data_IF_058527571653
#
_entry.id   IF_058527571653
#
_cell.length_a   1.000
_cell.length_b   1.000
_cell.length_c   1.000
_cell.angle_alpha   90.00
_cell.angle_beta   90.00
_cell.angle_gamma   90.00
#
_symmetry.space_group_name_H-M   'P 1'
#
loop_
_entity.id
_entity.type
_entity.pdbx_description
1 polymer ?
#
# COMPACT_ATOMS: atom_id res chain seq x y z
N UNK A 1 35.80 54.69 1.42
CA UNK A 1 34.85 54.02 2.23
C UNK A 1 34.00 52.83 1.08
N UNK A 2 35.04 51.25 1.98
CA UNK A 2 34.78 50.66 0.93
C UNK A 2 33.29 49.39 1.51
N UNK A 3 32.67 49.50 0.70
CA UNK A 3 31.60 48.56 0.75
C UNK A 3 31.57 47.04 0.41
N UNK A 4 31.42 46.29 1.39
CA UNK A 4 31.79 44.91 1.56
C UNK A 4 30.66 44.37 1.05
N UNK A 5 30.26 43.96 -0.63
CA UNK A 5 28.86 42.99 -0.69
C UNK A 5 29.56 41.57 0.05
N UNK A 6 28.06 41.17 1.16
CA UNK A 6 28.43 39.98 1.45
C UNK A 6 27.68 39.12 0.91
N UNK A 7 27.94 38.51 0.04
CA UNK A 7 27.24 37.61 -0.83
C UNK A 7 26.79 36.20 -0.51
N UNK A 8 25.84 36.25 0.05
CA UNK A 8 25.00 34.86 0.67
C UNK A 8 24.76 34.17 -0.21
N UNK A 9 25.32 32.76 -0.03
CA UNK A 9 24.93 31.64 -0.99
C UNK A 9 23.82 31.12 -0.36
N UNK A 10 22.85 31.02 -1.22
CA UNK A 10 22.13 30.08 -1.49
C UNK A 10 22.55 29.32 -1.79
N UNK A 11 22.13 27.93 -0.92
CA UNK A 11 22.40 26.80 -1.00
C UNK A 11 21.15 25.76 -1.70
N UNK A 12 21.12 26.13 -2.50
CA UNK A 12 19.77 25.73 -3.27
C UNK A 12 20.23 24.29 -3.47
N UNK A 13 19.34 23.66 -2.14
CA UNK A 13 19.37 21.64 -2.35
C UNK A 13 18.61 21.29 -2.77
N UNK A 14 19.29 20.67 -3.97
CA UNK A 14 18.84 20.18 -5.08
C UNK A 14 17.97 18.76 -4.42
N UNK A 15 16.75 18.71 -4.33
CA UNK A 15 15.86 18.19 -4.40
C UNK A 15 16.66 16.74 -5.00
N UNK A 16 16.84 15.85 -4.88
CA UNK A 16 16.94 14.64 -6.50
C UNK A 16 15.82 13.75 -5.59
N UNK A 17 14.77 14.13 -6.59
CA UNK A 17 13.31 13.20 -6.82
C UNK A 17 13.89 11.78 -7.38
N UNK A 18 14.30 10.72 -6.45
CA UNK A 18 14.40 9.64 -6.52
C UNK A 18 13.58 9.18 -8.04
N UNK A 19 13.99 9.15 -8.98
CA UNK A 19 12.56 8.67 -10.45
C UNK A 19 12.58 7.44 -9.56
N UNK A 20 11.14 6.97 -9.28
CA UNK A 20 10.67 5.78 -9.29
C UNK A 20 11.24 5.03 -10.91
N UNK A 21 11.95 3.39 -10.03
CA UNK A 21 11.99 3.26 -11.23
C UNK A 21 10.68 2.53 -12.05
N UNK A 22 10.74 3.05 -13.49
CA UNK A 22 9.70 2.22 -14.36
C UNK A 22 9.38 0.91 -13.60
N UNK A 23 8.02 0.27 -13.15
CA UNK A 23 7.75 -0.69 -12.81
C UNK A 23 7.73 -1.81 -14.14
N UNK A 24 8.07 -2.97 -13.98
CA UNK A 24 8.03 -3.59 -14.93
C UNK A 24 7.20 -4.66 -15.39
N UNK A 25 6.48 -4.81 -16.29
CA UNK A 25 5.43 -5.36 -16.74
C UNK A 25 5.13 -6.71 -16.16
N UNK A 26 6.23 -7.52 -16.00
CA UNK A 26 6.27 -8.72 -14.69
C UNK A 26 5.46 -8.05 -13.50
N UNK A 27 6.03 -7.33 -12.69
CA UNK A 27 5.64 -6.79 -11.57
C UNK A 27 4.47 -6.35 -11.64
N UNK A 28 4.06 -5.36 -12.24
CA UNK A 28 2.73 -5.28 -12.83
C UNK A 28 1.83 -6.31 -12.71
N UNK A 29 2.19 -7.62 -13.30
CA UNK A 29 1.24 -8.52 -13.59
C UNK A 29 1.25 -9.16 -12.17
N UNK A 30 2.45 -9.36 -11.43
CA UNK A 30 2.32 -9.69 -10.13
C UNK A 30 1.63 -9.07 -9.02
N UNK A 31 1.06 -7.77 -9.21
CA UNK A 31 0.98 -6.89 -7.89
C UNK A 31 -0.49 -7.18 -8.35
N UNK A 32 -1.05 -7.57 -9.91
CA UNK A 32 -2.59 -7.84 -10.21
C UNK A 32 -2.92 -9.33 -9.92
N UNK A 33 -2.19 -9.82 -9.54
CA UNK A 33 -2.11 -11.31 -9.36
C UNK A 33 -2.32 -11.56 -7.65
N UNK A 34 -1.80 -10.91 -6.96
CA UNK A 34 -1.42 -10.77 -5.53
C UNK A 34 -2.55 -10.02 -5.28
N UNK A 35 -3.56 -9.08 -5.90
CA UNK A 35 -4.64 -8.01 -5.41
C UNK A 35 -5.70 -8.96 -5.38
N UNK A 36 -5.68 -10.03 -6.93
CA UNK A 36 -6.83 -10.80 -6.88
C UNK A 36 -7.02 -12.16 -6.02
N UNK A 37 -5.83 -12.50 -5.76
CA UNK A 37 -5.80 -13.55 -4.86
C UNK A 37 -6.13 -12.83 -3.35
N UNK A 38 -5.52 -12.06 -2.45
CA UNK A 38 -6.28 -11.24 -1.47
C UNK A 38 -7.21 -11.02 -1.11
N UNK A 39 -7.80 -10.31 -2.04
CA UNK A 39 -9.39 -10.02 -2.33
C UNK A 39 -10.53 -11.11 -2.05
N UNK A 40 -10.09 -12.56 -2.54
CA UNK A 40 -10.43 -13.30 -2.72
C UNK A 40 -10.34 -14.01 -0.96
N UNK A 41 -9.25 -13.68 -0.22
CA UNK A 41 -9.07 -14.45 0.62
C UNK A 41 -8.11 -13.79 1.84
N UNK A 42 -9.15 -12.62 1.97
CA UNK A 42 -8.74 -11.44 2.86
C UNK A 42 -8.93 -11.24 4.31
N UNK A 43 -9.24 -12.80 5.02
CA UNK A 43 -9.26 -13.64 5.98
C UNK A 43 -7.68 -13.92 6.59
N UNK A 44 -6.54 -14.12 5.33
CA UNK A 44 -5.60 -13.98 5.83
C UNK A 44 -4.53 -13.13 6.33
N UNK A 45 -5.44 -12.04 5.80
CA UNK A 45 -4.73 -10.80 6.73
C UNK A 45 -5.73 -10.53 8.21
N UNK A 46 -6.36 -10.71 8.25
CA UNK A 46 -7.31 -10.74 9.64
C UNK A 46 -8.69 -11.27 9.62
N UNK A 47 -9.11 -12.23 10.83
CA UNK A 47 -10.35 -12.88 10.69
C UNK A 47 -11.35 -11.83 10.51
N UNK A 48 -12.16 -11.67 9.73
CA UNK A 48 -13.55 -11.15 9.61
C UNK A 48 -13.57 -9.80 8.63
N UNK A 49 -11.89 -10.06 8.02
CA UNK A 49 -11.96 -8.59 6.64
C UNK A 49 -12.60 -8.96 5.69
N UNK A 50 -13.36 -8.04 5.14
CA UNK A 50 -14.12 -8.30 4.29
C UNK A 50 -14.21 -6.99 3.03
N UNK A 51 -14.32 -7.19 2.03
CA UNK A 51 -14.33 -6.29 0.69
C UNK A 51 -15.19 -5.33 1.01
N UNK A 52 -15.14 -3.74 0.67
CA UNK A 52 -15.74 -2.76 0.71
C UNK A 52 -16.44 -3.09 -0.73
N UNK A 53 -18.17 -3.11 -0.30
CA UNK A 53 -19.48 -3.03 -1.28
C UNK A 53 -20.30 -2.25 -0.77
N UNK A 54 -20.83 -1.13 -1.77
CA UNK A 54 -21.76 -0.22 -1.59
C UNK A 54 -22.42 -0.13 -3.09
N UNK A 55 -23.62 -0.60 -3.40
CA UNK A 55 -24.84 0.37 -4.49
C UNK A 55 -23.81 -0.41 -5.67
N UNK A 56 -22.98 -1.64 -6.35
CA UNK A 56 -22.27 -1.92 -7.10
C UNK A 56 -20.95 -1.46 -7.50
N UNK A 57 -20.83 -0.73 -6.24
CA UNK A 57 -19.19 -0.17 -6.25
C UNK A 57 -18.44 -1.41 -5.21
N UNK A 58 -17.16 -1.79 -5.55
CA UNK A 58 -16.55 -2.33 -4.60
C UNK A 58 -14.83 -1.61 -4.39
N UNK A 59 -14.34 -2.49 -3.34
CA UNK A 59 -13.37 -1.68 -2.73
C UNK A 59 -12.11 -2.13 -3.67
N UNK A 60 -12.07 -2.77 -5.23
CA UNK A 60 -11.02 -3.22 -5.54
C UNK A 60 -10.55 -1.87 -6.45
N UNK A 61 -9.59 -1.16 -6.61
CA UNK A 61 -9.06 -0.08 -6.82
C UNK A 61 -9.99 0.94 -6.89
N UNK A 62 -10.47 1.55 -5.78
CA UNK A 62 -11.14 2.29 -4.98
C UNK A 62 -10.68 3.85 -5.34
N UNK A 63 -11.38 4.52 -6.19
CA UNK A 63 -10.91 6.01 -6.59
C UNK A 63 -11.03 7.06 -5.17
N UNK A 64 -9.89 7.29 -5.27
CA UNK A 64 -10.03 8.62 -4.14
C UNK A 64 -9.25 10.21 -4.91
N UNK A 65 -9.78 10.79 -4.95
CA UNK A 65 -9.46 12.13 -6.04
C UNK A 65 -8.62 11.81 -7.36
N UNK A 66 -8.30 11.19 -8.28
CA UNK A 66 -7.92 11.01 -8.93
C UNK A 66 -6.90 9.69 -9.11
N UNK A 67 -6.78 9.40 -7.96
CA UNK A 67 -6.08 7.94 -7.57
C UNK A 67 -6.37 6.61 -7.02
N UNK A 68 -6.26 5.65 -6.66
CA UNK A 68 -6.69 4.56 -6.50
C UNK A 68 -6.27 3.45 -5.24
N UNK A 69 -6.95 3.74 -4.55
CA UNK A 69 -6.64 2.47 -3.14
C UNK A 69 -6.73 0.82 -4.00
N UNK A 70 -5.91 0.17 -3.46
CA UNK A 70 -5.42 -0.87 -4.40
C UNK A 70 -6.74 -2.33 -3.75
N UNK A 71 -6.98 -2.12 -2.27
CA UNK A 71 -7.97 -2.88 -2.10
C UNK A 71 -8.25 -1.92 -0.70
N UNK A 72 -9.76 -1.84 -0.79
CA UNK A 72 -10.54 -0.77 0.69
C UNK A 72 -11.42 -2.14 0.98
N UNK A 73 -11.14 -2.35 2.34
CA UNK A 73 -11.85 -3.64 2.80
C UNK A 73 -12.49 -2.93 4.69
N UNK A 74 -13.73 -3.52 4.91
CA UNK A 74 -14.31 -3.58 6.20
C UNK A 74 -13.63 -4.70 7.27
N UNK A 75 -13.46 -4.53 8.19
CA UNK A 75 -12.86 -5.27 9.78
C UNK A 75 -14.25 -5.53 9.94
N UNK A 76 -14.13 -6.52 10.87
CA UNK A 76 -15.32 -6.92 11.99
C UNK A 76 -16.14 -6.01 12.66
N UNK A 77 -15.10 -4.89 12.90
CA UNK A 77 -15.96 -3.71 13.83
C UNK A 77 -16.73 -2.42 12.77
N UNK A 78 -16.55 -3.04 11.67
CA UNK A 78 -17.33 -2.09 10.91
C UNK A 78 -16.25 -0.79 10.34
N UNK A 79 -15.24 -0.83 10.74
CA UNK A 79 -14.34 0.28 10.44
C UNK A 79 -13.14 0.05 8.87
N UNK A 80 -12.88 1.05 8.73
CA UNK A 80 -12.43 0.84 7.08
C UNK A 80 -11.19 0.55 7.37
N UNK A 81 -10.66 -0.35 5.99
CA UNK A 81 -9.13 -0.83 6.23
C UNK A 81 -8.86 -0.36 5.04
N UNK A 82 -7.70 0.39 4.40
CA UNK A 82 -7.22 1.13 3.25
C UNK A 82 -5.72 -0.21 2.98
N UNK A 83 -5.32 -0.70 1.88
CA UNK A 83 -4.25 -1.75 1.81
C UNK A 83 -3.87 -1.60 0.57
N UNK A 84 -2.87 -1.19 0.60
CA UNK A 84 -1.87 -1.00 -0.31
C UNK A 84 -0.51 -2.20 -0.95
N UNK A 85 -0.52 -2.49 -1.99
CA UNK A 85 0.27 -3.69 -2.39
C UNK A 85 1.46 -2.69 -2.95
N UNK A 86 2.64 -3.65 -2.74
CA UNK A 86 4.05 -3.67 -3.15
C UNK A 86 5.26 -4.56 -3.39
N UNK A 87 4.80 -5.12 -4.79
CA UNK A 87 6.06 -6.04 -5.33
C UNK A 87 7.43 -5.77 -5.25
N UNK A 88 7.24 -5.03 -5.53
CA UNK A 88 8.86 -4.11 -6.02
C UNK A 88 9.55 -3.37 -4.97
N UNK A 89 10.78 -3.05 -4.78
CA UNK A 89 11.66 -2.75 -3.62
C UNK A 89 12.00 -1.26 -3.21
N UNK A 90 11.59 -0.56 -2.16
CA UNK A 90 12.46 0.53 -2.07
C UNK A 90 11.35 1.86 -1.63
N UNK A 91 10.45 1.44 -0.75
CA UNK A 91 9.14 2.64 -1.15
C UNK A 91 8.84 3.17 0.68
N UNK A 92 9.61 4.23 0.43
CA UNK A 92 9.10 5.41 1.89
C UNK A 92 7.95 5.91 1.16
N UNK A 93 7.73 6.04 -0.15
CA UNK A 93 6.94 6.65 -0.73
C UNK A 93 5.36 5.90 -0.58
N UNK A 94 5.35 4.65 -0.08
CA UNK A 94 4.00 4.34 0.42
C UNK A 94 3.51 4.53 1.46
N UNK A 95 4.45 5.70 2.22
CA UNK A 95 3.45 5.69 3.36
C UNK A 95 2.77 6.89 3.31
N UNK A 96 3.34 7.82 3.12
CA UNK A 96 3.18 9.04 2.64
C UNK A 96 1.58 9.32 1.04
N UNK A 97 1.92 8.27 1.10
CA UNK A 97 0.41 7.80 -0.26
C UNK A 97 -0.48 7.07 0.39
N UNK A 98 -0.13 5.81 1.40
CA UNK A 98 -1.32 5.25 2.20
C UNK A 98 -2.12 6.53 3.58
N UNK A 99 -1.08 7.22 4.04
CA UNK A 99 -1.89 8.34 4.98
C UNK A 99 -2.54 9.05 4.14
N UNK A 100 -2.25 9.96 3.14
CA UNK A 100 -3.11 10.50 1.81
C UNK A 100 -4.18 9.52 2.23
N UNK A 101 -4.43 8.72 1.63
CA UNK A 101 -5.58 8.10 1.21
C UNK A 101 -6.53 7.31 3.00
N UNK A 102 -6.09 7.36 3.66
CA UNK A 102 -6.42 7.22 5.10
C UNK A 102 -6.88 8.51 5.36
N UNK A 103 -6.77 9.51 5.21
CA UNK A 103 -7.11 10.74 5.38
C UNK A 103 -8.36 11.22 4.34
N UNK A 104 -7.92 11.07 3.08
CA UNK A 104 -9.36 10.83 2.62
C UNK A 104 -10.87 9.91 2.17
N UNK A 105 -10.72 8.92 2.99
CA UNK A 105 -11.32 7.90 3.55
C UNK A 105 -12.35 8.60 4.80
N UNK A 106 -11.46 9.11 5.68
CA UNK A 106 -12.04 9.83 7.11
C UNK A 106 -12.95 10.62 6.26
N UNK A 107 -12.57 11.41 5.36
CA UNK A 107 -13.16 12.74 5.44
C UNK A 107 -14.13 12.47 4.12
N UNK A 108 -14.13 11.64 3.47
CA UNK A 108 -15.27 11.41 2.29
C UNK A 108 -16.11 10.45 2.66
N UNK A 109 -15.72 9.17 3.19
CA UNK A 109 -16.67 7.80 3.18
C UNK A 109 -17.14 7.31 4.67
N UNK A 110 -16.42 8.13 5.41
CA UNK A 110 -16.37 7.36 7.20
C UNK A 110 -17.90 8.18 8.00
N UNK A 111 -18.85 7.25 8.20
CA UNK A 111 -19.78 7.71 9.05
C UNK A 111 -19.50 8.00 10.70
N UNK A 112 -20.09 8.78 11.43
CA UNK A 112 -19.40 9.36 12.53
C UNK A 112 -19.17 8.06 13.78
N UNK A 113 -17.83 8.37 14.27
CA UNK A 113 -17.72 7.30 15.27
C UNK A 113 -16.68 5.78 14.26
N UNK A 114 -17.15 5.96 13.02
CA UNK A 114 -16.19 5.08 12.20
C UNK A 114 -14.95 5.31 12.55
N UNK A 115 -13.73 4.48 12.20
CA UNK A 115 -12.39 4.84 11.96
C UNK A 115 -12.05 3.93 11.04
N UNK A 116 -10.74 4.80 10.52
CA UNK A 116 -9.56 4.36 9.15
C UNK A 116 -8.60 4.08 9.83
N UNK A 117 -8.17 2.72 9.68
CA UNK A 117 -6.46 2.35 9.37
C UNK A 117 -6.03 2.42 7.93
N UNK A 118 -4.52 1.55 7.98
CA UNK A 118 -3.65 1.94 6.79
C UNK A 118 -3.20 -0.19 6.41
N UNK A 119 -3.13 -0.51 5.55
CA UNK A 119 -2.02 -1.90 5.66
C UNK A 119 -1.24 -2.31 4.46
N UNK A 120 -0.03 -2.21 4.73
CA UNK A 120 0.80 -2.09 3.51
C UNK A 120 1.54 -3.91 3.62
N UNK A 121 1.22 -4.34 2.65
CA UNK A 121 2.00 -5.59 1.80
C UNK A 121 2.61 -5.17 1.04
N UNK A 122 3.91 -6.39 1.51
CA UNK A 122 5.30 -5.66 0.37
C UNK A 122 5.94 -7.27 0.56
N UNK A 123 6.63 -7.69 -0.58
CA UNK A 123 7.34 -8.37 -0.43
C UNK A 123 8.51 -8.36 0.23
N UNK A 124 9.12 -7.47 0.82
CA UNK A 124 10.26 -7.30 1.66
C UNK A 124 9.50 -5.70 2.15
N UNK A 125 9.99 -6.25 3.37
CA UNK A 125 9.70 -4.84 4.14
C UNK A 125 11.37 -4.48 4.54
N UNK A 126 11.69 -3.05 3.80
CA UNK A 126 13.15 -2.77 4.30
C UNK A 126 12.82 -2.17 6.28
N UNK A 127 14.08 -2.02 5.87
CA UNK A 127 14.39 -1.06 7.74
C UNK A 127 13.97 -0.08 7.71
N UNK A 128 14.09 1.05 6.83
CA UNK A 128 13.83 1.88 6.32
C UNK A 128 12.16 2.35 6.62
N UNK A 129 11.37 1.58 5.86
CA UNK A 129 9.95 1.36 6.31
C UNK A 129 9.61 0.76 6.83
N UNK A 130 10.25 -0.03 7.89
CA UNK A 130 9.61 -0.34 9.58
C UNK A 130 10.20 1.00 10.27
N UNK A 131 11.22 1.75 10.57
CA UNK A 131 11.37 2.63 10.94
C UNK A 131 10.21 4.35 10.66
N UNK A 132 10.02 4.16 9.28
CA UNK A 132 9.00 4.93 8.90
C UNK A 132 7.70 4.81 9.50
N UNK A 133 6.87 3.75 9.79
CA UNK A 133 5.87 3.11 10.04
C UNK A 133 6.16 3.16 12.00
N UNK A 134 7.48 2.74 12.49
CA UNK A 134 7.58 2.57 13.65
C UNK A 134 6.74 3.75 14.83
N UNK A 135 6.17 4.66 14.54
CA UNK A 135 5.50 5.88 15.65
C UNK A 135 4.17 5.93 14.96
N UNK A 136 3.84 5.23 13.55
CA UNK A 136 2.48 5.19 13.23
C UNK A 136 1.85 4.37 13.48
N UNK A 137 1.04 4.65 14.70
CA UNK A 137 -0.26 3.44 15.39
C UNK A 137 -1.56 3.14 14.26
N UNK A 138 -1.60 3.48 12.60
CA UNK A 138 -2.50 3.31 12.53
C UNK A 138 -2.63 2.47 11.14
N UNK A 139 -1.18 2.29 11.06
CA UNK A 139 -0.72 1.24 9.89
C UNK A 139 0.31 -0.06 10.21
N UNK A 140 -0.25 -1.05 9.88
CA UNK A 140 -0.07 -2.69 9.71
C UNK A 140 1.34 -2.72 8.73
N UNK A 141 2.34 -3.43 8.85
CA UNK A 141 3.01 -3.81 7.26
C UNK A 141 2.90 -5.85 8.01
N UNK A 142 2.56 -5.89 6.85
CA UNK A 142 2.87 -6.98 6.06
C UNK A 142 3.66 -7.61 5.18
N UNK A 143 4.83 -8.57 5.44
CA UNK A 143 5.43 -8.97 3.97
C UNK A 143 4.92 -10.42 3.89
N UNK A 144 4.70 -10.73 2.27
CA UNK A 144 4.11 -11.54 2.07
C UNK A 144 5.60 -12.72 0.98
N UNK A 145 4.91 -13.95 1.04
CA UNK A 145 5.65 -15.26 0.06
C UNK A 145 4.97 -15.69 -0.46
N UNK A 146 5.13 -16.31 -1.85
CA UNK A 146 4.77 -16.79 -2.60
C UNK A 146 5.25 -18.11 -2.89
N UNK A 147 4.87 -19.49 -2.56
CA UNK A 147 5.30 -20.97 -2.85
C UNK A 147 4.59 -21.62 -4.26
N UNK A 148 4.92 -22.15 -4.59
CA UNK A 148 4.19 -23.90 -5.09
C UNK A 148 5.23 -24.48 -5.41
N UNK A 149 4.12 -25.72 -4.90
CA UNK A 149 5.03 -27.23 -4.49
C UNK A 149 3.66 -28.27 -5.41
N UNK A 150 4.58 -29.24 -6.64
CA UNK A 150 3.76 -30.03 -7.27
C UNK A 150 4.70 -31.26 -6.64
N UNK A 151 3.50 -32.03 -6.37
CA UNK A 151 3.60 -33.24 -6.45
C UNK A 151 3.23 -34.85 -6.99
N UNK A 152 3.76 -35.62 -7.85
CA UNK A 152 3.50 -36.34 -8.69
C UNK A 152 3.07 -37.39 -8.26
N UNK A 153 1.41 -37.97 -8.15
CA UNK A 153 0.62 -38.94 -7.17
C UNK A 153 0.49 -40.08 -8.10
N UNK A 154 0.04 -40.16 -9.39
CA UNK A 154 -0.04 -41.20 -10.09
C UNK A 154 0.21 -40.63 -11.61
N UNK A 155 1.16 -41.50 -12.35
CA UNK A 155 1.89 -41.51 -13.52
C UNK A 155 1.01 -42.32 -14.59
N UNK A 156 0.66 -41.44 -15.68
CA UNK A 156 0.07 -42.29 -16.79
C UNK A 156 1.02 -43.66 -17.25
N UNK A 157 0.45 -44.81 -16.96
CA UNK A 157 0.71 -45.67 -17.51
C UNK A 157 0.95 -46.32 -19.33
N UNK A 158 1.35 -46.09 -20.61
CA UNK A 158 1.09 -46.21 -21.82
C UNK A 158 1.00 -48.06 -22.04
#
# INVERSE_FOLDING_TARGET
PIQNATTEKHSERLEVEEEAEPVGMSEFAYERDLQNYLVKNLELIEPGLKLYEDDGINGIEFPVGGRFIDILAVDSKGDFVVIELKVARGYDRVVGQLLRYIAWIKKEQTDPGQNVRGIIIARDISEDLLLACSSLTSIELFEYELSLALKLVQSCED
#
